data_IF_351876196470
#
_entry.id   IF_351876196470
#
_cell.length_a   1.000
_cell.length_b   1.000
_cell.length_c   1.000
_cell.angle_alpha   90.00
_cell.angle_beta   90.00
_cell.angle_gamma   90.00
#
_symmetry.space_group_name_H-M   'P 1'
#
loop_
_entity.id
_entity.type
_entity.pdbx_description
1 polymer ?
#
# COMPACT_ATOMS: atom_id res chain seq x y z
N UNK A 1 -18.00 21.26 -11.34
CA UNK A 1 -18.18 21.11 -10.59
C UNK A 1 -17.79 21.23 -10.32
N UNK A 2 -17.67 20.68 -10.31
CA UNK A 2 -16.79 20.17 -10.66
C UNK A 2 -17.22 19.96 -9.63
N UNK A 3 -16.81 20.50 -9.41
CA UNK A 3 -16.58 19.41 -9.15
C UNK A 3 -16.04 19.54 -8.40
N UNK A 4 -15.90 19.12 -8.37
CA UNK A 4 -15.69 19.07 -7.92
C UNK A 4 -14.83 18.31 -6.66
N UNK A 5 -15.04 18.49 -6.86
CA UNK A 5 -14.64 18.44 -6.14
C UNK A 5 -14.20 17.88 -5.40
N UNK A 6 -14.24 18.65 -5.45
CA UNK A 6 -13.69 18.52 -4.64
C UNK A 6 -13.26 18.58 -3.85
N UNK A 7 -13.31 18.37 -3.90
CA UNK A 7 -12.48 18.19 -3.18
C UNK A 7 -12.56 16.96 -2.31
N UNK A 8 -12.10 16.85 -2.66
CA UNK A 8 -11.98 15.68 -2.59
C UNK A 8 -11.05 15.74 -1.58
N UNK A 9 -11.07 14.53 -1.22
CA UNK A 9 -9.56 14.55 -0.95
C UNK A 9 -8.47 14.37 -1.84
N UNK A 10 -8.09 14.85 -0.96
CA UNK A 10 -6.69 15.51 -1.74
C UNK A 10 -5.52 14.87 -2.32
N UNK A 11 -5.34 14.47 -0.75
CA UNK A 11 -3.58 14.06 -0.68
C UNK A 11 -3.66 12.68 -0.94
N UNK A 12 -4.90 11.90 -1.33
CA UNK A 12 -4.42 10.17 -1.83
C UNK A 12 -4.93 10.46 -3.26
N UNK A 13 -5.34 11.30 -3.81
CA UNK A 13 -5.21 11.71 -5.42
C UNK A 13 -4.80 13.32 -5.86
N UNK A 14 -3.83 13.11 -7.31
CA UNK A 14 -3.64 14.39 -7.36
C UNK A 14 -3.75 14.17 -9.17
N UNK A 15 -4.19 14.66 -10.01
CA UNK A 15 -4.17 14.67 -11.02
C UNK A 15 -3.90 13.79 -11.92
N UNK A 16 -4.21 12.50 -12.26
CA UNK A 16 -3.95 11.38 -12.91
C UNK A 16 -3.06 10.68 -12.24
N UNK A 17 -3.55 10.98 -10.88
CA UNK A 17 -2.94 9.88 -9.96
C UNK A 17 -3.70 9.01 -9.11
N UNK A 18 -3.39 8.18 -8.11
CA UNK A 18 -4.31 7.16 -7.61
C UNK A 18 -3.81 6.37 -6.47
N UNK A 19 -4.49 5.79 -5.35
CA UNK A 19 -3.69 5.06 -4.51
C UNK A 19 -4.41 3.67 -4.86
N UNK A 20 -3.41 2.87 -4.74
CA UNK A 20 -3.85 1.19 -4.82
C UNK A 20 -5.29 0.88 -3.93
N UNK A 21 -5.70 -0.44 -4.73
CA UNK A 21 -7.45 -0.21 -4.21
C UNK A 21 -7.66 -1.71 -3.71
N UNK A 22 -8.09 -1.83 -3.08
CA UNK A 22 -8.72 -3.36 -3.13
C UNK A 22 -7.48 -4.13 -2.44
N UNK A 23 -7.52 -3.78 -1.40
CA UNK A 23 -6.22 -4.21 -0.81
C UNK A 23 -6.45 -5.49 0.69
N UNK A 24 -5.88 -6.72 0.41
CA UNK A 24 -6.20 -7.52 1.21
C UNK A 24 -5.46 -8.27 1.58
N UNK A 25 -5.06 -9.10 2.68
CA UNK A 25 -4.40 -10.01 3.21
C UNK A 25 -4.47 -11.28 3.49
N UNK A 26 -4.06 -12.23 2.88
CA UNK A 26 -4.62 -13.84 2.54
C UNK A 26 -3.57 -14.49 3.52
N UNK A 27 -3.83 -15.21 4.66
CA UNK A 27 -2.83 -15.86 5.27
C UNK A 27 -2.55 -17.25 4.62
N UNK A 28 -1.26 -17.50 4.75
CA UNK A 28 -1.10 -18.78 4.14
C UNK A 28 0.02 -19.17 5.32
N UNK A 29 0.76 -20.46 4.89
CA UNK A 29 1.46 -21.37 5.83
C UNK A 29 2.91 -20.75 6.21
N UNK A 30 3.01 -19.82 5.80
CA UNK A 30 4.31 -19.22 5.44
C UNK A 30 4.05 -17.48 6.13
N UNK A 31 2.86 -17.25 6.23
CA UNK A 31 2.80 -16.01 6.44
C UNK A 31 1.12 -15.57 6.05
N UNK A 32 1.30 -14.40 5.22
CA UNK A 32 0.53 -13.81 4.20
C UNK A 32 1.10 -13.52 3.00
N UNK A 33 -0.13 -13.45 2.33
CA UNK A 33 -0.08 -12.57 0.93
C UNK A 33 -0.93 -11.34 0.67
N UNK A 34 -0.44 -10.16 0.48
CA UNK A 34 -0.94 -9.11 0.06
C UNK A 34 -1.21 -8.67 -1.25
N UNK A 35 -2.37 -8.72 -1.44
CA UNK A 35 -2.55 -7.98 -2.59
C UNK A 35 -3.92 -6.87 -3.02
N UNK A 36 -3.40 -6.11 -4.11
CA UNK A 36 -3.93 -4.73 -4.13
C UNK A 36 -4.08 -4.97 -5.84
N UNK A 37 -5.01 -3.70 -6.28
CA UNK A 37 -5.24 -3.60 -7.70
C UNK A 37 -4.67 -1.98 -8.15
N UNK A 38 -4.37 -1.68 -9.30
CA UNK A 38 -3.47 -0.87 -9.51
C UNK A 38 -5.26 0.25 -9.22
N UNK A 39 -4.69 1.43 -9.70
CA UNK A 39 -5.49 2.31 -9.47
C UNK A 39 -6.14 2.93 -10.97
N UNK A 40 -7.26 3.36 -11.04
CA UNK A 40 -7.66 3.81 -12.30
C UNK A 40 -7.01 4.69 -13.00
N UNK A 41 -6.30 5.46 -12.33
CA UNK A 41 -5.13 6.20 -13.50
C UNK A 41 -4.02 5.32 -12.95
N UNK A 42 -3.60 4.69 -13.98
CA UNK A 42 -2.24 3.32 -14.01
C UNK A 42 -1.72 3.68 -14.75
N UNK A 43 -1.68 4.91 -15.42
CA UNK A 43 -0.66 5.38 -16.47
C UNK A 43 0.74 5.65 -15.86
N UNK A 44 1.82 5.79 -16.13
CA UNK A 44 3.25 6.34 -15.37
C UNK A 44 3.37 6.02 -13.85
N UNK A 45 3.08 4.83 -13.35
CA UNK A 45 3.30 3.81 -11.97
C UNK A 45 4.56 3.57 -12.63
N UNK A 46 5.24 3.99 -11.79
CA UNK A 46 6.92 3.28 -11.83
C UNK A 46 6.89 1.64 -10.81
N UNK A 47 6.21 1.87 -9.68
CA UNK A 47 6.16 0.97 -8.93
C UNK A 47 5.45 1.34 -7.67
N UNK A 48 5.48 0.39 -6.90
CA UNK A 48 4.73 -0.14 -5.84
C UNK A 48 5.33 -0.27 -4.19
N UNK A 49 5.13 0.97 -3.25
CA UNK A 49 6.27 0.38 -2.43
C UNK A 49 5.41 -0.57 -0.61
N UNK A 50 5.36 -1.19 -0.63
CA UNK A 50 4.54 -1.53 0.78
C UNK A 50 5.84 -1.65 2.47
N UNK A 51 4.95 -0.20 3.08
CA UNK A 51 5.37 -0.02 4.42
C UNK A 51 4.74 -0.66 5.47
N UNK A 52 5.44 -1.17 6.45
CA UNK A 52 4.82 -1.51 7.69
C UNK A 52 5.66 -0.63 8.75
N UNK A 53 4.54 -0.52 10.07
CA UNK A 53 5.03 -0.01 11.18
C UNK A 53 4.49 -0.68 12.19
N UNK A 54 5.57 -1.06 13.03
CA UNK A 54 5.06 -2.01 14.26
C UNK A 54 4.47 -1.35 15.32
N UNK A 55 3.79 -1.84 15.78
CA UNK A 55 3.05 -1.42 17.10
C UNK A 55 2.86 -0.12 16.85
N UNK A 56 1.91 0.34 16.16
CA UNK A 56 2.13 2.11 15.93
C UNK A 56 3.19 2.89 15.91
N UNK A 57 4.66 2.23 15.32
CA UNK A 57 5.48 3.28 15.18
C UNK A 57 5.63 3.86 13.76
N UNK A 58 6.85 4.21 13.27
CA UNK A 58 7.01 4.93 12.33
C UNK A 58 6.79 3.86 10.91
N UNK A 59 6.31 4.28 9.81
CA UNK A 59 6.28 3.63 8.75
C UNK A 59 7.07 3.21 8.12
N UNK A 60 7.98 2.48 7.41
CA UNK A 60 9.38 1.99 7.16
C UNK A 60 9.16 1.33 5.56
N UNK A 61 9.96 1.26 4.89
CA UNK A 61 10.05 0.68 3.51
C UNK A 61 10.49 -0.71 3.52
N UNK A 62 8.99 -1.90 3.45
CA UNK A 62 9.69 -2.77 3.96
C UNK A 62 10.05 -3.47 2.52
N UNK A 63 9.26 -2.94 0.84
CA UNK A 63 9.38 -4.05 -0.34
C UNK A 63 9.00 -2.66 -0.69
N UNK A 64 9.33 -2.86 -2.41
CA UNK A 64 9.23 -2.15 -3.39
C UNK A 64 9.11 -2.86 -4.33
N UNK A 65 7.81 -3.46 -5.47
CA UNK A 65 7.98 -4.21 -6.34
C UNK A 65 7.33 -3.39 -7.57
N UNK A 66 7.86 -4.22 -8.72
CA UNK A 66 7.50 -3.40 -9.98
C UNK A 66 5.81 -3.01 -10.16
N UNK A 67 5.31 -2.12 -11.44
CA UNK A 67 4.40 -1.85 -11.33
C UNK A 67 3.93 -2.61 -11.83
N UNK A 68 3.76 -4.27 -12.69
CA UNK A 68 3.26 -4.83 -13.07
C UNK A 68 2.99 -6.23 -11.96
N UNK A 69 3.65 -6.29 -10.68
CA UNK A 69 3.21 -6.90 -9.45
C UNK A 69 2.34 -6.35 -8.65
N UNK A 70 1.39 -7.15 -8.44
CA UNK A 70 0.03 -7.03 -8.06
C UNK A 70 0.00 -7.59 -6.32
N UNK A 71 1.06 -8.20 -6.09
CA UNK A 71 1.03 -9.04 -4.58
C UNK A 71 2.72 -9.26 -3.76
N UNK A 72 2.22 -9.16 -2.69
CA UNK A 72 3.57 -9.89 -2.01
C UNK A 72 3.58 -10.46 -0.97
N UNK A 73 4.18 -11.86 -0.54
CA UNK A 73 4.45 -12.14 0.19
C UNK A 73 4.89 -11.72 1.91
N UNK A 74 4.69 -11.77 2.49
CA UNK A 74 5.69 -11.60 3.87
C UNK A 74 5.50 -12.55 4.56
N UNK A 75 6.04 -12.39 5.60
CA UNK A 75 6.32 -13.78 6.92
C UNK A 75 6.35 -12.98 8.19
N UNK A 76 5.30 -13.94 9.04
CA UNK A 76 5.48 -13.44 10.39
C UNK A 76 6.69 -14.02 11.36
N UNK A 77 6.98 -12.89 12.02
CA UNK A 77 8.33 -13.21 12.85
C UNK A 77 8.32 -13.43 14.18
N UNK A 78 6.45 -13.00 14.39
CA UNK A 78 6.69 -13.10 15.90
C UNK A 78 5.08 -12.93 16.28
N UNK A 79 4.63 -13.25 17.30
CA UNK A 79 3.17 -13.20 17.51
C UNK A 79 2.70 -12.15 18.18
N UNK A 80 3.33 -11.26 18.80
CA UNK A 80 3.83 -10.43 19.75
C UNK A 80 3.32 -8.91 19.12
N UNK A 81 2.33 -8.09 19.40
CA UNK A 81 1.98 -7.03 19.49
C UNK A 81 1.23 -6.96 17.90
N UNK A 82 1.19 -5.92 16.87
CA UNK A 82 0.86 -5.74 15.62
C UNK A 82 1.78 -4.92 15.14
N UNK A 83 1.21 -4.86 13.18
CA UNK A 83 1.54 -4.21 12.47
C UNK A 83 0.85 -3.63 11.61
N UNK A 84 1.12 -2.34 11.36
CA UNK A 84 0.24 -1.50 10.27
C UNK A 84 1.02 -1.63 9.01
N UNK A 85 0.11 -1.39 7.85
CA UNK A 85 0.47 -1.77 6.25
C UNK A 85 -0.01 -0.86 5.75
N UNK A 86 0.72 -0.44 4.45
CA UNK A 86 0.44 -0.20 3.68
C UNK A 86 0.84 -0.06 2.62
N UNK A 87 -0.09 0.24 1.15
CA UNK A 87 0.86 0.15 0.08
C UNK A 87 0.98 1.21 -0.76
N UNK A 88 1.71 2.12 -1.28
CA UNK A 88 1.50 3.33 -2.11
C UNK A 88 1.98 3.12 -3.39
N UNK A 89 1.19 3.83 -4.44
CA UNK A 89 1.63 3.82 -5.85
C UNK A 89 2.63 4.90 -5.70
N UNK A 90 3.77 4.13 -6.35
CA UNK A 90 4.89 5.85 -7.30
C UNK A 90 4.98 5.58 -8.51
N UNK A 91 5.04 6.61 -8.82
CA UNK A 91 4.65 7.22 -10.37
C UNK A 91 5.78 7.92 -10.74
N UNK A 92 6.39 7.83 -12.17
CA UNK A 92 7.42 7.94 -12.51
C UNK A 92 8.10 9.66 -12.22
N UNK A 93 7.22 9.97 -12.30
CA UNK A 93 7.09 11.54 -11.48
C UNK A 93 7.58 12.20 -10.66
N UNK A 94 7.55 11.08 -9.53
CA UNK A 94 7.99 11.32 -8.14
C UNK A 94 6.82 11.17 -7.01
N UNK A 95 6.08 11.36 -7.64
CA UNK A 95 4.59 11.19 -7.39
C UNK A 95 3.86 9.95 -5.53
N UNK A 96 4.22 9.91 -4.63
CA UNK A 96 3.75 9.12 -3.97
C UNK A 96 2.34 9.10 -3.62
N UNK A 97 1.28 8.09 -3.99
CA UNK A 97 0.26 8.46 -3.24
C UNK A 97 -0.26 6.91 -2.42
N UNK A 98 -0.47 6.94 -1.12
CA UNK A 98 -0.77 6.03 -0.13
C UNK A 98 -2.03 5.62 -0.07
N UNK A 99 -2.30 3.94 0.26
CA UNK A 99 -3.14 3.58 0.19
C UNK A 99 -3.65 3.93 1.30
N UNK A 100 -5.01 2.70 2.00
CA UNK A 100 -5.21 2.56 3.05
C UNK A 100 -4.56 1.99 3.64
N UNK A 101 -4.23 1.79 5.20
CA UNK A 101 -3.65 1.56 5.77
C UNK A 101 -4.59 0.49 6.75
N UNK A 102 -4.05 -0.80 7.00
CA UNK A 102 -4.48 -1.79 7.60
C UNK A 102 -3.42 -2.68 8.39
N UNK A 103 -4.14 -3.25 9.42
CA UNK A 103 -3.42 -3.98 10.39
C UNK A 103 -3.65 -5.49 11.01
N UNK A 104 -2.54 -5.86 10.99
CA UNK A 104 -2.24 -7.15 11.10
C UNK A 104 -1.74 -7.54 12.52
N UNK A 105 -2.57 -8.72 13.37
CA UNK A 105 -2.15 -9.00 14.40
C UNK A 105 0.00 -9.75 14.47
N UNK A 106 0.39 -9.55 15.23
CA UNK A 106 2.12 -10.13 15.11
C UNK A 106 3.00 -8.88 14.66
N UNK A 107 4.06 -9.16 14.29
CA UNK A 107 5.50 -9.30 13.68
C UNK A 107 5.65 -9.36 12.30
N UNK A 108 5.65 -8.39 11.42
CA UNK A 108 5.89 -9.50 10.21
C UNK A 108 6.86 -8.66 9.57
N UNK A 109 7.78 -9.26 8.11
CA UNK A 109 8.79 -8.81 7.54
C UNK A 109 8.03 -9.24 6.07
#
# INVERSE_FOLDING_TARGET
MESESPVASPESESAGHGAPQGIVAHYNSKGATIYWNAPAESEGISNYQIEIASNGGEFKVASTVPASQLSLDIAASDTTGWCSFRVSTVYSDGKVIAGKVFGLPGQWS
#
